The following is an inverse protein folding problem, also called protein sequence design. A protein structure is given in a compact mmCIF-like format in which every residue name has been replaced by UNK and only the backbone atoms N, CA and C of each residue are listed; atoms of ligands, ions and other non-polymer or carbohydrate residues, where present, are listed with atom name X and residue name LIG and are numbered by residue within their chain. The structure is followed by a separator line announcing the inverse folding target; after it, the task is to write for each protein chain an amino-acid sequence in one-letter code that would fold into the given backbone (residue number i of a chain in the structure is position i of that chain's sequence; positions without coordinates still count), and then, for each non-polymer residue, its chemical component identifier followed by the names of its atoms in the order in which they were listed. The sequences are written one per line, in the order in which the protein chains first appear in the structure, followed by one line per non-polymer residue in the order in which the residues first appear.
data_IF_026824686282
#
_entry.id   IF_026824686282
#
_cell.length_a   1.000
_cell.length_b   1.000
_cell.length_c   1.000
_cell.angle_alpha   90.00
_cell.angle_beta   90.00
_cell.angle_gamma   90.00
#
_symmetry.space_group_name_H-M   'P 1'
#
loop_
_entity.id
_entity.type
_entity.pdbx_description
1 polymer ?
#
# COMPACT_ATOMS: atom_id res chain seq x y z
N UNK A 1 -20.94 -11.66 10.21
CA UNK A 1 -21.27 -10.18 9.38
C UNK A 1 -19.82 -10.35 8.92
N UNK A 2 -19.38 -10.32 7.92
CA UNK A 2 -18.27 -10.53 7.03
C UNK A 2 -17.70 -9.16 6.40
N UNK A 3 -16.60 -8.53 7.01
CA UNK A 3 -15.58 -7.32 6.90
C UNK A 3 -14.21 -7.79 5.76
N UNK A 4 -13.87 -6.91 4.83
CA UNK A 4 -12.77 -6.99 3.88
C UNK A 4 -12.13 -5.81 4.30
N UNK A 5 -10.99 -5.85 5.16
CA UNK A 5 -9.99 -4.71 5.95
C UNK A 5 -8.98 -4.77 4.60
N UNK A 6 -8.65 -3.16 3.82
CA UNK A 6 -7.91 -2.86 2.55
C UNK A 6 -6.85 -1.95 3.42
N UNK A 7 -5.42 -2.15 3.83
CA UNK A 7 -4.27 -1.75 3.54
C UNK A 7 -4.16 -0.89 2.07
N UNK A 8 -4.23 -0.19 1.76
CA UNK A 8 -3.56 0.44 0.64
C UNK A 8 -2.20 1.33 0.27
N UNK A 9 -1.40 1.52 1.51
CA UNK A 9 -0.36 2.22 1.29
C UNK A 9 0.93 1.04 1.10
N UNK A 10 2.05 1.08 1.71
CA UNK A 10 3.61 0.09 1.50
C UNK A 10 2.92 -0.87 2.50
N UNK A 11 3.51 -2.20 1.58
CA UNK A 11 3.32 -3.29 2.12
C UNK A 11 1.65 -3.49 2.35
N UNK A 12 0.98 -3.51 0.65
CA UNK A 12 -0.37 -3.44 0.48
C UNK A 12 -1.21 -5.07 1.22
N UNK A 13 -1.98 -5.05 2.05
CA UNK A 13 -2.23 -5.78 2.56
C UNK A 13 -4.02 -5.85 2.37
N UNK A 14 -4.54 -7.11 2.22
CA UNK A 14 -6.09 -7.35 2.77
C UNK A 14 -6.23 -8.51 4.17
N UNK A 15 -7.43 -8.31 4.32
CA UNK A 15 -7.63 -8.96 5.61
C UNK A 15 -9.44 -9.61 5.65
N UNK A 16 -9.83 -10.94 5.93
CA UNK A 16 -11.04 -11.12 6.06
C UNK A 16 -11.33 -11.00 7.45
N UNK A 17 -12.54 -10.74 8.62
CA UNK A 17 -12.89 -11.05 9.13
C UNK A 17 -14.17 -11.44 9.30
N UNK A 18 -14.20 -12.34 10.33
CA UNK A 18 -16.13 -13.04 10.29
C UNK A 18 -16.19 -13.15 11.72
N UNK A 19 -17.38 -11.95 12.19
CA UNK A 19 -18.07 -12.09 13.86
C UNK A 19 -16.64 -11.40 14.79
N UNK A 20 -15.95 -10.17 14.16
CA UNK A 20 -15.00 -9.77 14.72
C UNK A 20 -13.45 -10.50 14.59
N UNK A 21 -13.64 -11.46 14.50
CA UNK A 21 -12.27 -12.38 14.22
C UNK A 21 -11.86 -12.53 12.71
N UNK A 22 -10.19 -12.07 12.85
CA UNK A 22 -9.67 -12.56 11.78
C UNK A 22 -9.61 -13.78 11.54
N UNK A 23 -10.32 -13.77 10.35
CA UNK A 23 -10.07 -15.85 9.31
C UNK A 23 -9.17 -15.97 8.39
N UNK A 24 -8.88 -14.65 7.79
CA UNK A 24 -7.57 -15.05 6.69
C UNK A 24 -6.95 -13.05 6.94
N UNK A 25 -5.84 -13.35 6.15
CA UNK A 25 -5.05 -12.23 5.94
C UNK A 25 -3.65 -12.45 5.17
N UNK A 26 -3.76 -11.30 4.18
CA UNK A 26 -2.21 -11.92 3.37
C UNK A 26 -2.08 -10.42 2.59
N UNK A 27 -0.43 -10.54 2.24
CA UNK A 27 0.22 -9.15 1.71
C UNK A 27 0.08 -9.32 0.24
N UNK A 28 0.13 -8.68 -0.11
CA UNK A 28 0.10 -8.18 -2.34
C UNK A 28 1.43 -8.47 -2.45
N UNK A 29 2.65 -8.68 -2.12
CA UNK A 29 3.77 -8.85 -1.96
C UNK A 29 3.91 -10.54 -2.14
N UNK A 30 3.56 -11.19 -1.63
CA UNK A 30 3.22 -12.66 -1.72
C UNK A 30 2.94 -13.17 -2.88
N UNK A 31 1.87 -12.57 -3.65
CA UNK A 31 1.74 -13.08 -5.18
C UNK A 31 1.74 -12.10 -6.24
N UNK A 32 2.31 -10.82 -5.96
CA UNK A 32 3.27 -10.25 -7.10
C UNK A 32 4.63 -10.30 -6.89
N UNK A 33 5.26 -10.84 -6.27
CA UNK A 33 6.42 -10.71 -5.82
C UNK A 33 7.36 -9.78 -6.05
N UNK A 34 6.79 -8.55 -5.58
CA UNK A 34 7.27 -7.43 -5.16
C UNK A 34 7.32 -7.08 -4.38
N UNK A 35 8.72 -7.12 -3.81
CA UNK A 35 8.65 -6.62 -1.94
C UNK A 35 7.76 -5.42 -1.69
N UNK A 36 7.38 -5.09 -0.27
CA UNK A 36 7.23 -4.15 0.02
C UNK A 36 6.16 -3.30 -1.21
N UNK A 37 5.38 -4.12 -1.99
CA UNK A 37 4.18 -4.19 -2.95
C UNK A 37 3.25 -2.92 -2.29
N UNK A 38 3.04 -1.84 -2.90
CA UNK A 38 1.98 -0.92 -2.14
C UNK A 38 0.83 -0.90 -3.24
N UNK A 39 -0.04 0.08 -2.56
CA UNK A 39 -1.25 -0.42 -3.79
C UNK A 39 -2.32 -0.91 -3.53
N UNK A 40 -3.40 -0.78 -4.05
CA UNK A 40 -4.70 -1.67 -3.59
C UNK A 40 -4.45 -3.39 -4.10
N UNK A 41 -4.22 -3.98 -2.81
CA UNK A 41 -4.11 -5.55 -2.76
C UNK A 41 -4.82 -6.59 -3.41
N UNK A 42 -5.22 -6.31 -4.99
CA UNK A 42 -6.58 -6.84 -5.61
C UNK A 42 -5.91 -8.14 -5.70
N UNK A 43 -4.68 -8.90 -5.35
CA UNK A 43 -4.55 -10.44 -6.22
C UNK A 43 -4.84 -10.95 -4.38
N UNK A 44 -4.14 -10.31 -3.00
CA UNK A 44 -4.44 -10.52 -2.02
C UNK A 44 -6.06 -11.04 -1.60
N UNK A 45 -6.45 -9.72 -1.76
CA UNK A 45 -8.00 -9.66 -2.07
C UNK A 45 -9.14 -11.50 -2.67
N UNK A 46 -8.63 -11.48 -4.12
CA UNK A 46 -8.79 -12.45 -4.84
C UNK A 46 -8.18 -13.90 -4.39
N UNK A 47 -7.12 -14.17 -3.50
CA UNK A 47 -6.69 -14.76 -2.91
C UNK A 47 -7.84 -15.63 -1.08
N UNK A 48 -7.44 -14.35 -0.75
CA UNK A 48 -8.42 -14.62 0.54
C UNK A 48 -9.91 -15.04 0.28
N UNK A 49 -10.72 -14.41 -1.02
CA UNK A 49 -12.09 -14.77 -1.15
C UNK A 49 -11.89 -16.33 -1.68
N UNK A 50 -11.24 -16.85 -2.49
CA UNK A 50 -11.06 -18.19 -3.12
C UNK A 50 -10.80 -19.48 -1.84
N UNK A 51 -9.65 -18.62 -0.82
CA UNK A 51 -9.22 -19.70 0.23
C UNK A 51 -10.48 -20.11 0.74
N UNK A 52 -11.23 -18.45 0.89
CA UNK A 52 -12.74 -19.26 2.19
C UNK A 52 -13.89 -19.43 1.57
N UNK A 53 -13.33 -19.63 0.05
CA UNK A 53 -14.78 -20.05 -0.60
C UNK A 53 -16.00 -18.85 -0.62
N UNK A 54 -15.74 -17.66 -0.44
CA UNK A 54 -16.68 -16.29 -0.29
C UNK A 54 -16.83 -16.04 -1.96
N UNK A 55 -17.87 -15.56 -2.12
CA UNK A 55 -18.02 -14.59 -2.87
C UNK A 55 -18.42 -13.12 -2.41
N UNK A 56 -18.02 -12.13 -3.85
CA UNK A 56 -18.23 -10.76 -3.29
C UNK A 56 -18.81 -10.24 -2.46
N UNK A 57 -20.12 -10.72 -3.45
CA UNK A 57 -21.29 -10.49 -2.81
C UNK A 57 -21.63 -10.77 -0.91
N UNK A 58 -20.87 -11.87 -0.55
CA UNK A 58 -20.94 -11.81 1.12
C UNK A 58 -20.54 -11.01 2.17
N UNK A 59 -19.60 -10.31 1.00
CA UNK A 59 -18.93 -9.10 1.97
C UNK A 59 -20.12 -7.60 2.73
N UNK A 60 -20.07 -7.96 4.00
CA UNK A 60 -21.23 -6.80 4.28
C UNK A 60 -20.43 -5.80 4.46
N UNK A 61 -18.70 -5.33 4.98
CA UNK A 61 -18.64 -4.12 4.79
C UNK A 61 -16.90 -4.22 4.14
N UNK A 62 -16.84 -2.92 4.13
CA UNK A 62 -15.20 -2.72 3.33
C UNK A 62 -14.69 -1.82 4.30
N UNK A 63 -13.59 -2.33 4.64
CA UNK A 63 -12.50 -1.05 5.77
C UNK A 63 -11.70 -0.76 4.98
N UNK A 64 -11.56 0.98 4.26
CA UNK A 64 -9.88 1.03 3.97
C UNK A 64 -8.93 1.89 5.12
N UNK A 65 -8.03 1.01 5.30
CA UNK A 65 -6.83 1.39 6.30
C UNK A 65 -6.27 2.72 5.50
N UNK A 66 -6.02 3.57 6.36
CA UNK A 66 -4.89 4.93 6.20
C UNK A 66 -6.12 5.97 5.93
N UNK A 67 -6.07 7.11 6.02
CA UNK A 67 -6.32 8.61 5.76
C UNK A 67 -6.11 9.02 4.45
N UNK A 68 -5.05 8.29 3.39
CA UNK A 68 -4.35 8.27 2.02
C UNK A 68 -3.87 7.13 1.66
N UNK A 69 -4.25 7.19 0.26
CA UNK A 69 -3.87 6.42 -0.29
C UNK A 69 -3.41 6.84 -1.57
N UNK A 70 -2.09 6.14 -2.20
CA UNK A 70 -1.07 6.78 -3.55
C UNK A 70 -1.50 5.90 -4.69
N UNK A 71 -1.80 6.51 -5.96
CA UNK A 71 -0.88 5.79 -7.13
C UNK A 71 -0.58 4.77 -6.82
N UNK A 72 -0.46 3.21 -7.32
CA UNK A 72 0.82 2.21 -6.82
C UNK A 72 2.01 2.21 -7.77
N UNK A 73 1.76 2.97 -9.00
CA UNK A 73 3.36 3.20 -9.99
C UNK A 73 4.09 3.94 -8.89
N UNK A 74 3.22 4.96 -8.93
CA UNK A 74 3.93 5.84 -8.25
C UNK A 74 4.64 5.52 -6.76
N UNK A 75 3.86 4.61 -6.23
CA UNK A 75 4.43 4.52 -4.46
C UNK A 75 5.26 3.41 -4.86
N UNK A 76 5.09 2.34 -5.89
CA UNK A 76 6.23 1.34 -6.08
C UNK A 76 7.69 1.67 -6.53
N UNK A 77 7.44 2.90 -7.70
CA UNK A 77 8.59 3.77 -8.29
C UNK A 77 9.60 4.08 -7.20
N UNK A 78 8.98 4.82 -5.90
CA UNK A 78 9.19 5.28 -5.11
C UNK A 78 9.91 4.94 -3.67
N UNK A 79 9.72 3.64 -3.49
CA UNK A 79 10.18 2.44 -2.54
C UNK A 79 11.14 1.86 -3.01
N UNK A 80 11.14 1.55 -4.49
CA UNK A 80 12.43 0.81 -5.05
C UNK A 80 13.16 1.74 -5.80
N UNK A 81 13.07 2.97 -5.35
CA UNK A 81 14.01 3.75 -5.81
C UNK A 81 15.50 3.95 -4.60
N UNK A 82 16.97 3.28 -5.52
CA UNK A 82 17.54 2.92 -4.78
C UNK A 82 18.37 4.20 -3.47
N UNK A 83 18.11 5.53 -4.35
CA UNK A 83 18.72 6.14 -3.08
C UNK A 83 17.51 6.20 -1.97
N UNK A 84 16.26 6.07 -2.22
CA UNK A 84 15.13 6.29 -0.91
C UNK A 84 15.37 4.80 -0.19
N UNK A 85 15.27 4.08 -0.84
CA UNK A 85 15.49 2.68 0.21
C UNK A 85 17.14 2.35 0.86
N UNK A 86 18.17 3.14 0.28
CA UNK A 86 19.28 3.37 1.14
C UNK A 86 19.01 3.90 2.83
N UNK A 87 18.21 5.13 2.29
CA UNK A 87 17.69 6.13 3.34
C UNK A 87 16.92 5.70 4.18
N UNK A 88 15.98 4.96 3.67
CA UNK A 88 14.36 4.72 4.50
C UNK A 88 15.58 3.34 5.53
N UNK A 89 15.53 2.80 4.72
CA UNK A 89 16.39 1.36 5.74
C UNK A 89 17.75 1.74 6.46
N UNK A 90 18.23 2.84 6.17
CA UNK A 90 19.56 3.49 7.37
C UNK A 90 20.60 2.24 6.71
N UNK A 91 20.99 2.00 5.24
CA UNK A 91 21.21 1.36 4.81
C UNK A 91 23.11 2.23 4.60
N UNK A 92 23.63 2.23 5.75
CA UNK A 92 25.05 2.72 5.47
C UNK A 92 26.20 2.34 4.56
N UNK A 93 26.19 2.76 3.20
CA UNK A 93 27.43 2.48 2.59
C UNK A 93 28.16 3.26 3.01
N UNK A 94 29.19 3.35 3.65
CA UNK A 94 30.46 3.32 4.58
C UNK A 94 31.36 4.50 2.62
N UNK A 95 30.59 5.44 2.47
CA UNK A 95 31.18 6.06 1.41
C UNK A 95 31.51 7.33 2.63
N UNK A 96 32.85 7.32 2.47
CA UNK A 96 34.03 8.28 3.72
C UNK A 96 33.20 9.47 3.40
N UNK A 97 32.84 10.76 4.54
CA UNK A 97 32.75 11.62 4.52
C UNK A 97 31.92 12.20 5.23
N UNK A 98 32.40 12.15 6.23
CA UNK A 98 32.08 13.17 7.03
C UNK A 98 32.00 14.72 7.31
N UNK A 99 30.54 15.28 7.01
CA UNK A 99 30.31 16.48 6.30
C UNK A 99 29.47 16.82 6.17
N UNK A 100 29.14 18.32 6.33
CA UNK A 100 27.58 19.02 6.00
C UNK A 100 26.92 18.58 5.32
N UNK A 101 27.63 18.53 3.66
CA UNK A 101 26.69 17.59 2.64
C UNK A 101 25.80 16.67 2.57
N UNK A 102 25.95 15.52 3.79
CA UNK A 102 25.46 14.64 4.19
C UNK A 102 24.08 15.35 4.80
N UNK A 103 23.65 15.86 5.84
CA UNK A 103 22.56 16.98 5.93
C UNK A 103 21.86 17.31 5.41
N UNK A 104 22.38 18.34 4.46
CA UNK A 104 22.07 18.88 2.92
C UNK A 104 21.55 17.68 2.18
N UNK A 105 22.16 16.51 1.85
CA UNK A 105 21.58 15.76 0.92
C UNK A 105 19.84 15.04 1.74
N UNK A 106 20.23 14.88 2.81
CA UNK A 106 19.14 14.17 3.42
C UNK A 106 17.69 14.82 3.88
N UNK A 107 18.49 16.70 3.77
CA UNK A 107 17.21 16.67 3.83
C UNK A 107 16.94 17.05 2.28
N UNK A 108 17.15 17.62 1.28
CA UNK A 108 16.73 17.52 0.15
C UNK A 108 16.09 16.20 -0.19
N UNK A 109 16.70 15.21 -0.19
CA UNK A 109 15.88 13.68 -0.30
C UNK A 109 14.43 14.21 0.67
N UNK A 110 14.67 14.49 1.67
CA UNK A 110 12.94 14.48 2.14
C UNK A 110 12.29 15.70 1.58
N UNK A 111 13.17 16.73 1.34
CA UNK A 111 12.19 17.91 0.53
C UNK A 111 11.50 17.32 -0.59
N UNK A 112 12.15 16.79 -1.51
CA UNK A 112 12.27 16.05 -2.77
C UNK A 112 11.18 15.11 -2.64
N UNK A 113 10.75 14.12 -1.41
CA UNK A 113 10.06 13.00 -1.21
C UNK A 113 8.74 13.86 -0.79
N UNK A 114 8.51 15.06 0.26
CA UNK A 114 7.00 15.65 0.75
C UNK A 114 6.68 16.33 -0.67
N UNK A 115 7.83 17.23 -1.80
CA UNK A 115 7.60 17.90 -2.84
C UNK A 115 6.68 17.15 -3.63
N UNK A 116 7.28 15.89 -4.56
CA UNK A 116 6.75 14.95 -5.07
C UNK A 116 5.46 14.20 -4.23
N UNK A 117 5.10 14.28 -2.79
CA UNK A 117 4.27 14.04 -2.43
C UNK A 117 3.03 14.99 -2.41
N UNK A 118 3.26 16.37 -2.88
CA UNK A 118 2.41 17.18 -2.60
C UNK A 118 1.85 17.44 -4.21
N UNK A 119 2.85 17.09 -5.22
CA UNK A 119 2.34 16.91 -6.36
C UNK A 119 1.58 16.22 -6.98
N UNK A 120 1.55 14.92 -6.37
CA UNK A 120 1.01 13.55 -7.02
C UNK A 120 -0.60 13.68 -5.69
N UNK A 121 -1.50 14.18 -6.26
CA UNK A 121 -2.87 13.96 -5.42
C UNK A 121 -3.04 12.62 -4.92
N UNK A 122 -3.15 12.39 -3.74
CA UNK A 122 -3.74 11.26 -2.77
C UNK A 122 -4.84 11.11 -3.49
N UNK A 123 -4.94 9.51 -3.55
CA UNK A 123 -6.77 9.30 -4.48
C UNK A 123 -7.36 10.37 -3.60
N UNK A 124 -8.79 9.86 -4.36
CA UNK A 124 -10.05 11.06 -3.47
C UNK A 124 -10.52 9.39 -2.81
N UNK A 125 -11.50 9.38 -2.07
CA UNK A 125 -12.32 8.85 -1.06
C UNK A 125 -12.93 7.83 -2.39
N UNK A 126 -13.73 8.26 -3.18
CA UNK A 126 -14.33 8.54 -4.09
C UNK A 126 -13.83 7.33 -5.63
N UNK A 127 -12.26 8.09 -5.90
CA UNK A 127 -11.35 7.09 -6.51
C UNK A 127 -11.15 5.60 -6.03
N UNK A 128 -10.64 5.57 -4.34
CA UNK A 128 -11.00 4.38 -3.59
C UNK A 128 -11.72 3.28 -3.74
N UNK A 129 -13.08 4.47 -3.43
CA UNK A 129 -14.48 3.31 -3.65
C UNK A 129 -14.22 2.49 -4.90
N UNK A 130 -14.30 3.36 -6.47
CA UNK A 130 -14.37 2.95 -7.21
C UNK A 130 -13.51 1.60 -7.62
N UNK A 131 -12.35 1.98 -7.27
CA UNK A 131 -11.73 0.33 -7.30
C UNK A 131 -12.05 -0.85 -6.62
N UNK A 132 -12.71 -0.90 -5.20
CA UNK A 132 -13.53 -1.07 -4.68
C UNK A 132 -14.86 -1.95 -5.48
N UNK A 133 -15.20 -1.15 -5.80
CA UNK A 133 -16.58 -1.40 -6.55
C UNK A 133 -16.56 -2.16 -8.30
N UNK A 134 -15.49 -1.53 -8.49
CA UNK A 134 -15.34 -2.22 -9.88
C UNK A 134 -14.38 -3.82 -9.88
N UNK A 135 -13.90 -3.70 -8.61
CA UNK A 135 -12.85 -5.22 -8.55
C UNK A 135 -14.17 -6.18 -7.77
N UNK A 136 -15.12 -5.88 -7.27
CA UNK A 136 -16.00 -6.71 -6.46
C UNK A 136 -16.76 -6.79 -6.93
N UNK A 137 -17.43 -6.29 -8.33
CA UNK A 137 -18.43 -6.31 -8.70
C UNK A 137 -19.68 -5.31 -8.02
N UNK A 138 -19.43 -4.48 -6.88
CA UNK A 138 -20.74 -4.30 -5.99
C UNK A 138 -21.50 -2.86 -6.92
N UNK A 139 -22.63 -3.00 -6.41
CA UNK A 139 -23.34 -1.95 -6.95
C UNK A 139 -22.72 -0.77 -6.06
N UNK A 140 -22.93 0.78 -6.60
CA UNK A 140 -22.10 1.84 -6.31
C UNK A 140 -23.35 1.93 -5.73
#
# INVERSE_FOLDING_TARGET
MIVLGINETHCATAAILRDGAIVACASEERFSRLKNDAGYPRRAIDALLAHLGLAPSAIDLVALAGARAFDRDWMNRVLHDRAYAREYYGVRLEEGGRGLGRRARKLGARLGFAAAARGKSALSAEARLAFVTEHLGLAA
#
